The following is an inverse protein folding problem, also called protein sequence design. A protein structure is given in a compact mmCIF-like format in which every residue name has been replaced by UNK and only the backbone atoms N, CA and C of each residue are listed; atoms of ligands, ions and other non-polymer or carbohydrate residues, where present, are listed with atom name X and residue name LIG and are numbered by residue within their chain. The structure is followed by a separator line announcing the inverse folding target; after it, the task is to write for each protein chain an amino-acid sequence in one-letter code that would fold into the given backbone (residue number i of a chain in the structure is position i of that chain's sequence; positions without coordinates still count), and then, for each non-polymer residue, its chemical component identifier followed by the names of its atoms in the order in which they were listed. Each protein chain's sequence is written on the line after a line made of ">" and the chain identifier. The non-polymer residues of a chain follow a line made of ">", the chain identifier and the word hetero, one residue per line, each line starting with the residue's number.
data_IF_413795896394
#
_entry.id   IF_413795896394
#
_cell.length_a   1.000
_cell.length_b   1.000
_cell.length_c   1.000
_cell.angle_alpha   90.00
_cell.angle_beta   90.00
_cell.angle_gamma   90.00
#
_symmetry.space_group_name_H-M   'P 1'
#
loop_
_entity.id
_entity.type
_entity.pdbx_description
1 polymer ?
#
# COMPACT_ATOMS: atom_id res chain seq x y z
N UNK A 1 9.42 17.66 -3.38
CA UNK A 1 8.19 17.76 -2.50
C UNK A 1 7.58 18.86 -3.56
N UNK A 2 5.67 18.31 -3.25
CA UNK A 2 4.95 19.16 -3.80
C UNK A 2 4.42 20.00 -3.10
N UNK A 3 3.42 19.78 -2.02
CA UNK A 3 2.56 20.13 -0.85
C UNK A 3 3.40 19.33 0.72
N UNK A 4 2.52 19.71 0.92
CA UNK A 4 2.57 19.10 2.72
C UNK A 4 0.92 19.03 2.92
N UNK A 5 0.38 17.87 3.44
CA UNK A 5 -0.88 17.58 3.92
C UNK A 5 -0.75 18.13 5.36
N UNK A 6 -1.48 19.02 5.79
CA UNK A 6 -1.14 20.01 6.81
C UNK A 6 -2.56 19.92 7.35
N UNK A 7 -3.70 19.31 6.85
CA UNK A 7 -5.07 18.90 7.25
C UNK A 7 -4.66 17.64 8.52
N UNK A 8 -4.72 17.93 10.10
CA UNK A 8 -4.94 16.92 10.62
C UNK A 8 -6.21 15.62 10.53
N UNK A 9 -6.87 15.52 9.66
CA UNK A 9 -7.95 14.79 9.32
C UNK A 9 -7.35 13.73 8.42
N UNK A 10 -5.74 14.13 7.83
CA UNK A 10 -4.91 13.42 6.58
C UNK A 10 -4.06 12.67 7.40
N UNK A 11 -3.63 12.43 8.54
CA UNK A 11 -2.53 11.87 9.76
C UNK A 11 -2.54 10.93 9.24
N UNK A 12 -3.12 10.05 8.88
CA UNK A 12 -3.63 8.63 8.29
C UNK A 12 -3.24 7.88 7.25
N UNK A 13 -2.69 8.79 5.96
CA UNK A 13 -3.09 8.57 4.67
C UNK A 13 -2.03 7.06 4.47
N UNK A 14 -2.77 6.62 3.49
CA UNK A 14 -2.39 5.45 3.77
C UNK A 14 -2.80 4.99 1.88
N UNK A 15 -3.64 5.65 1.44
CA UNK A 15 -3.92 4.93 -0.08
C UNK A 15 -3.71 6.56 -0.97
N UNK A 16 -3.68 6.69 -2.33
CA UNK A 16 -3.55 7.46 -2.85
C UNK A 16 -3.59 7.67 -4.09
N UNK A 17 -4.80 7.77 -5.48
CA UNK A 17 -4.95 8.58 -6.55
C UNK A 17 -4.78 9.84 -7.20
N UNK A 18 -5.27 9.51 -8.54
CA UNK A 18 -4.85 10.80 -9.51
C UNK A 18 -6.27 10.98 -10.15
N UNK A 19 -7.64 12.33 -9.70
CA UNK A 19 -8.27 11.81 -10.93
C UNK A 19 -7.87 12.42 -11.98
N UNK A 20 -8.88 11.93 -13.13
CA UNK A 20 -8.35 12.37 -14.63
C UNK A 20 -8.32 14.29 -14.87
N UNK A 21 -8.97 14.75 -14.07
CA UNK A 21 -8.67 16.29 -13.82
C UNK A 21 -7.29 16.63 -13.36
N UNK A 22 -6.81 15.99 -12.57
CA UNK A 22 -5.23 16.14 -12.38
C UNK A 22 -5.63 15.81 -10.45
N UNK A 23 -6.67 16.52 -10.11
CA UNK A 23 -7.00 16.16 -8.42
C UNK A 23 -6.19 14.97 -7.75
N UNK A 24 -5.33 15.13 -6.72
CA UNK A 24 -5.30 14.10 -5.58
C UNK A 24 -6.36 13.56 -4.82
N UNK A 25 -6.64 12.51 -4.97
CA UNK A 25 -7.16 11.86 -3.28
C UNK A 25 -6.90 10.77 -2.87
N UNK A 26 -6.67 11.07 -1.35
CA UNK A 26 -6.45 10.27 -0.76
C UNK A 26 -7.65 9.49 0.24
N UNK A 27 -6.99 8.22 1.23
CA UNK A 27 -7.60 7.75 1.96
C UNK A 27 -6.98 7.21 3.12
N UNK A 28 -7.60 7.28 4.02
CA UNK A 28 -6.89 7.11 5.24
C UNK A 28 -6.89 5.32 6.09
N UNK A 29 -6.23 4.69 6.91
CA UNK A 29 -6.30 3.54 6.97
C UNK A 29 -7.21 3.56 8.34
N UNK A 30 -6.93 4.50 9.23
CA UNK A 30 -8.22 4.66 10.27
C UNK A 30 -9.71 5.56 10.16
N UNK A 31 -10.09 5.51 11.23
CA UNK A 31 -11.45 6.40 11.42
C UNK A 31 -12.35 6.13 10.37
N UNK A 32 -13.30 4.80 10.64
CA UNK A 32 -14.04 4.11 10.10
C UNK A 32 -15.52 4.57 10.78
N UNK A 33 -16.39 5.02 10.05
CA UNK A 33 -16.14 4.78 8.11
C UNK A 33 -15.57 6.00 7.51
N UNK A 34 -14.16 5.14 6.49
CA UNK A 34 -13.83 6.14 6.01
C UNK A 34 -14.00 7.23 5.25
N UNK A 35 -13.24 8.00 4.94
CA UNK A 35 -13.46 8.93 3.86
C UNK A 35 -12.39 9.41 3.37
N UNK A 36 -12.62 9.19 1.84
CA UNK A 36 -11.60 9.36 0.52
C UNK A 36 -11.62 11.54 0.43
N UNK A 37 -10.31 12.09 0.65
CA UNK A 37 -10.26 13.39 0.83
C UNK A 37 -9.59 13.69 -0.96
N UNK A 38 -10.76 14.67 -1.37
CA UNK A 38 -9.88 15.41 -2.17
C UNK A 38 -9.11 16.50 -2.32
N UNK A 39 -8.11 16.76 -2.55
CA UNK A 39 -7.45 17.80 -2.53
C UNK A 39 -7.33 18.57 -3.53
N UNK A 40 -6.53 20.15 -3.89
CA UNK A 40 -5.66 20.54 -4.85
C UNK A 40 -4.64 20.73 -4.68
N UNK A 41 -3.95 21.75 -5.92
CA UNK A 41 -2.43 21.56 -6.37
C UNK A 41 -1.79 22.23 -4.90
N UNK A 42 -2.12 22.82 -3.43
CA UNK A 42 -1.49 23.17 -2.50
C UNK A 42 -1.73 22.27 -1.39
N UNK A 43 -2.14 20.95 -1.81
CA UNK A 43 -2.47 19.80 -0.51
C UNK A 43 -4.16 19.84 0.06
N UNK A 44 -4.79 21.04 -0.10
CA UNK A 44 -6.00 21.97 0.85
C UNK A 44 -6.96 20.90 0.74
N UNK A 45 -7.62 20.38 1.49
CA UNK A 45 -8.94 19.47 1.25
C UNK A 45 -10.11 20.11 0.66
N UNK A 46 -10.54 19.87 -0.33
CA UNK A 46 -11.13 20.55 -1.10
C UNK A 46 -13.02 19.83 -1.63
N UNK A 47 -12.67 18.70 -1.27
CA UNK A 47 -13.34 17.82 -1.25
C UNK A 47 -13.37 16.49 -0.58
N UNK A 48 -14.70 15.62 -0.31
CA UNK A 48 -15.10 14.55 0.50
C UNK A 48 -15.97 13.75 -0.20
N UNK A 49 -15.96 12.54 0.11
CA UNK A 49 -16.40 11.24 -0.35
C UNK A 49 -16.64 10.44 0.62
N UNK A 50 -17.47 10.22 1.69
CA UNK A 50 -17.89 9.30 2.51
C UNK A 50 -17.93 7.83 1.87
N UNK A 51 -17.68 7.12 2.35
CA UNK A 51 -17.18 5.64 2.35
C UNK A 51 -18.25 5.18 3.17
N UNK A 52 -19.10 4.30 2.63
CA UNK A 52 -19.60 3.88 3.43
C UNK A 52 -19.49 3.08 4.69
N UNK A 53 -20.60 2.95 6.08
CA UNK A 53 -19.75 1.94 6.99
C UNK A 53 -19.36 0.34 7.36
N UNK A 54 -19.11 -0.20 6.05
CA UNK A 54 -19.04 -1.57 5.74
C UNK A 54 -17.77 -1.69 6.01
N UNK A 55 -16.36 -0.73 5.27
CA UNK A 55 -15.11 -0.62 5.68
C UNK A 55 -14.64 -1.04 7.03
N UNK A 56 -13.61 -1.72 7.43
CA UNK A 56 -12.82 -1.94 8.73
C UNK A 56 -11.27 -0.85 8.95
N UNK A 57 -11.50 -1.16 7.73
CA UNK A 57 -9.44 -1.10 7.63
C UNK A 57 -9.18 -0.85 6.31
N UNK A 58 -9.08 0.34 5.83
CA UNK A 58 -9.12 0.63 4.14
C UNK A 58 -7.77 1.15 4.37
N UNK A 59 -6.56 0.14 3.04
CA UNK A 59 -5.43 0.52 3.04
C UNK A 59 -4.62 0.88 1.90
N UNK A 60 -5.68 1.10 1.17
CA UNK A 60 -5.09 1.47 -0.72
C UNK A 60 -6.45 1.62 -1.45
N UNK A 61 -6.46 2.53 -2.25
CA UNK A 61 -7.74 2.58 -3.06
C UNK A 61 -7.14 2.60 -4.61
N UNK A 62 -7.55 2.36 -5.24
CA UNK A 62 -7.33 2.38 -7.37
C UNK A 62 -8.69 3.18 -7.92
N UNK A 63 -8.02 4.08 -8.94
CA UNK A 63 -9.34 4.70 -9.92
C UNK A 63 -9.14 3.93 -11.27
N UNK A 64 -10.36 3.37 -11.87
CA UNK A 64 -10.63 3.01 -12.91
C UNK A 64 -10.69 3.96 -14.13
N UNK A 65 -10.29 3.76 -15.62
CA UNK A 65 -10.33 4.71 -16.67
C UNK A 65 -11.78 5.12 -16.89
N UNK A 66 -12.67 4.40 -16.35
CA UNK A 66 -14.09 4.82 -16.08
C UNK A 66 -14.82 5.71 -14.71
N UNK A 67 -13.34 6.34 -14.02
CA UNK A 67 -13.72 6.89 -13.03
C UNK A 67 -14.45 6.52 -11.82
N UNK A 68 -14.79 5.07 -11.72
CA UNK A 68 -14.77 4.33 -10.72
C UNK A 68 -13.58 4.44 -9.33
N UNK A 69 -14.29 4.48 -8.34
CA UNK A 69 -13.43 4.47 -7.01
C UNK A 69 -13.22 2.74 -6.54
N UNK A 70 -12.46 2.31 -6.30
CA UNK A 70 -12.41 1.04 -5.37
C UNK A 70 -11.37 1.19 -4.37
N UNK A 71 -11.94 1.09 -3.00
CA UNK A 71 -11.50 0.82 -2.04
C UNK A 71 -10.71 -0.45 -1.64
N UNK A 72 -9.66 -0.57 -0.68
CA UNK A 72 -9.40 -1.95 -0.25
C UNK A 72 -9.68 -2.13 0.78
N UNK A 73 -10.80 -2.59 1.61
CA UNK A 73 -10.75 -2.70 3.24
C UNK A 73 -10.06 -4.29 3.05
N UNK A 74 -8.46 -4.29 3.61
CA UNK A 74 -7.94 -5.27 3.44
C UNK A 74 -6.76 -5.13 4.54
N UNK A 75 -6.75 -4.61 5.34
CA UNK A 75 -6.00 -4.47 6.85
C UNK A 75 -6.66 -5.63 7.91
N UNK A 76 -5.75 -6.18 8.23
CA UNK A 76 -5.47 -7.25 9.26
C UNK A 76 -4.73 -7.31 10.15
N UNK A 77 -3.80 -6.20 10.79
CA UNK A 77 -2.40 -6.77 11.66
C UNK A 77 -2.23 -7.64 12.61
N UNK A 78 -3.85 -7.87 13.66
CA UNK A 78 -3.81 -9.04 14.26
C UNK A 78 -4.42 -10.18 13.40
N UNK A 79 -4.67 -10.61 12.20
CA UNK A 79 -4.46 -12.00 11.24
C UNK A 79 -6.05 -12.55 11.68
N UNK A 80 -7.42 -11.86 11.90
CA UNK A 80 -8.55 -12.64 12.47
C UNK A 80 -9.45 -12.55 11.69
N UNK A 81 -9.10 -11.49 10.98
CA UNK A 81 -10.15 -11.20 9.78
C UNK A 81 -10.53 -12.58 8.73
N UNK A 82 -11.93 -13.27 8.83
CA UNK A 82 -12.23 -14.11 7.83
C UNK A 82 -12.47 -13.49 6.67
N UNK A 83 -12.95 -12.53 6.19
CA UNK A 83 -12.94 -11.79 5.06
C UNK A 83 -12.39 -10.60 5.15
N UNK A 84 -11.52 -10.16 3.82
CA UNK A 84 -11.64 -8.55 3.57
C UNK A 84 -12.47 -8.46 2.51
N UNK A 85 -12.56 -6.98 2.06
CA UNK A 85 -13.43 -6.71 1.25
C UNK A 85 -12.58 -5.10 -0.03
N UNK A 86 -13.41 -5.39 -1.24
CA UNK A 86 -13.38 -4.25 -1.74
C UNK A 86 -14.46 -3.85 -2.55
N UNK A 87 -14.59 -2.48 -2.13
CA UNK A 87 -15.57 -1.29 -2.35
C UNK A 87 -15.49 -0.83 -3.56
N UNK A 88 -16.56 -0.59 -4.01
CA UNK A 88 -17.10 -0.01 -5.30
C UNK A 88 -17.53 1.40 -5.30
N UNK A 89 -17.38 2.53 -5.49
CA UNK A 89 -18.12 3.98 -5.47
C UNK A 89 -17.85 3.96 -6.91
N UNK A 90 -19.08 3.90 -7.93
CA UNK A 90 -19.04 4.87 -9.48
C UNK A 90 -19.07 5.97 -9.24
N UNK A 91 -19.25 6.71 -10.37
CA UNK A 91 -19.39 8.49 -10.63
C UNK A 91 -20.75 8.87 -10.77
N UNK A 92 -21.22 8.08 -10.48
CA UNK A 92 -22.72 8.54 -9.75
C UNK A 92 -23.32 8.61 -8.70
N UNK A 93 -22.30 7.41 -7.87
CA UNK A 93 -21.98 7.13 -6.31
C UNK A 93 -22.63 6.28 -5.80
N UNK A 94 -23.26 4.83 -6.66
CA UNK A 94 -23.82 3.98 -6.51
C UNK A 94 -22.60 2.92 -5.77
N UNK A 95 -22.92 2.83 -4.58
CA UNK A 95 -21.86 1.74 -3.87
C UNK A 95 -22.22 0.30 -3.87
N UNK A 96 -21.06 -0.85 -3.86
CA UNK A 96 -21.13 -2.29 -3.92
C UNK A 96 -20.10 -2.34 -3.35
N UNK A 97 -20.12 -3.91 -2.17
CA UNK A 97 -18.88 -4.32 -1.41
C UNK A 97 -19.15 -5.74 -1.84
N UNK A 98 -18.01 -6.36 -2.49
CA UNK A 98 -17.13 -7.33 -2.35
C UNK A 98 -16.29 -8.00 -1.47
N UNK A 99 -16.83 -8.98 -0.32
CA UNK A 99 -16.38 -9.64 0.17
C UNK A 99 -15.35 -10.70 -0.37
N UNK A 100 -14.12 -10.95 -0.15
CA UNK A 100 -13.30 -11.55 -0.48
C UNK A 100 -12.64 -13.09 0.88
N UNK A 101 -12.77 -13.93 0.65
CA UNK A 101 -11.74 -15.13 1.38
C UNK A 101 -10.46 -15.41 0.90
N UNK A 102 -8.83 -15.36 1.75
CA UNK A 102 -8.09 -15.77 1.14
C UNK A 102 -7.95 -17.73 1.45
N UNK A 103 -7.65 -18.33 0.49
CA UNK A 103 -7.71 -19.71 0.31
C UNK A 103 -7.00 -20.73 1.85
N UNK A 104 -5.94 -19.79 2.22
CA UNK A 104 -5.04 -20.15 3.34
C UNK A 104 -4.80 -19.32 4.84
N UNK A 105 -5.89 -18.98 4.86
CA UNK A 105 -6.75 -18.12 6.39
C UNK A 105 -5.93 -16.72 6.40
N UNK A 106 -6.08 -15.48 6.83
CA UNK A 106 -6.22 -14.25 7.37
C UNK A 106 -5.00 -13.56 6.90
N UNK A 107 -4.84 -13.12 6.13
CA UNK A 107 -3.74 -12.02 6.21
C UNK A 107 -4.01 -10.39 6.53
N UNK A 108 -2.78 -10.12 6.69
CA UNK A 108 -2.50 -8.16 6.57
C UNK A 108 -2.14 -7.67 5.04
N UNK A 109 -2.45 -7.04 4.51
CA UNK A 109 -2.61 -5.76 3.11
C UNK A 109 -2.98 -5.19 3.51
N UNK A 110 -1.76 -4.67 2.31
CA UNK A 110 -1.94 -3.09 2.33
C UNK A 110 -1.58 -2.61 0.77
N UNK A 111 -1.43 -3.45 -0.34
CA UNK A 111 -1.53 -2.90 -1.66
C UNK A 111 -2.31 -3.58 -2.38
N UNK A 112 -3.16 -2.01 -3.15
CA UNK A 112 -4.18 -2.69 -4.17
C UNK A 112 -3.47 -2.39 -5.26
N UNK A 113 -3.76 -3.32 -6.26
CA UNK A 113 -3.59 -3.13 -7.99
C UNK A 113 -4.75 -3.95 -8.89
N UNK A 114 -5.61 -2.77 -9.61
CA UNK A 114 -6.79 -2.94 -10.07
C UNK A 114 -6.56 -2.82 -11.43
N UNK A 115 -6.44 -4.01 -12.04
CA UNK A 115 -6.30 -4.34 -13.58
C UNK A 115 -7.57 -4.16 -14.43
N UNK A 116 -8.01 -3.61 -15.39
CA UNK A 116 -8.89 -3.98 -16.55
C UNK A 116 -9.53 -4.93 -16.64
N UNK A 117 -9.98 -5.87 -15.94
CA UNK A 117 -10.49 -7.06 -16.12
C UNK A 117 -11.11 -7.28 -14.02
N UNK A 118 -11.73 -6.12 -13.92
CA UNK A 118 -11.67 -6.02 -12.26
C UNK A 118 -12.02 -7.05 -11.16
N UNK A 119 -10.80 -8.04 -11.23
CA UNK A 119 -10.22 -9.02 -10.44
C UNK A 119 -8.83 -8.04 -9.87
N UNK A 120 -8.93 -7.69 -8.54
CA UNK A 120 -7.89 -6.86 -7.58
C UNK A 120 -7.01 -7.85 -7.61
N UNK A 121 -6.00 -7.61 -7.51
CA UNK A 121 -4.14 -8.09 -7.16
C UNK A 121 -4.45 -7.44 -5.77
N UNK A 122 -4.19 -8.40 -4.64
CA UNK A 122 -3.73 -7.95 -3.43
C UNK A 122 -2.36 -8.13 -2.71
N UNK A 123 -1.80 -7.64 -2.00
CA UNK A 123 -0.45 -8.06 -2.59
C UNK A 123 -0.10 -7.91 -0.61
N UNK A 124 0.43 -8.93 0.58
CA UNK A 124 0.02 -8.42 1.73
C UNK A 124 1.44 -8.23 2.47
N UNK A 125 1.36 -7.41 3.47
CA UNK A 125 2.25 -6.65 4.64
C UNK A 125 3.06 -7.82 5.23
N UNK A 126 4.29 -8.13 4.51
CA UNK A 126 4.74 -8.84 4.91
C UNK A 126 6.25 -8.38 5.34
N UNK A 127 6.86 -8.29 6.65
CA UNK A 127 7.90 -7.56 7.32
C UNK A 127 9.29 -8.44 7.44
N UNK A 128 8.99 -9.46 6.58
CA UNK A 128 10.31 -10.21 6.09
C UNK A 128 10.77 -10.12 4.57
N UNK A 129 10.17 -8.96 4.02
CA UNK A 129 10.54 -8.74 2.57
C UNK A 129 9.83 -9.82 1.19
N UNK A 130 9.14 -10.55 1.88
CA UNK A 130 8.11 -12.08 0.98
C UNK A 130 7.23 -11.97 1.56
N UNK A 131 6.21 -10.55 0.02
CA UNK A 131 4.75 -10.36 0.45
C UNK A 131 4.51 -11.84 -0.59
N UNK A 132 2.80 -12.14 -0.13
CA UNK A 132 2.41 -13.10 -0.91
C UNK A 132 1.24 -12.07 -2.00
N UNK A 133 0.71 -12.72 -2.95
CA UNK A 133 0.22 -12.42 -4.14
C UNK A 133 -1.01 -13.23 -4.47
N UNK A 134 -2.10 -12.19 -4.00
CA UNK A 134 -3.46 -12.92 -3.99
C UNK A 134 -4.35 -12.25 -5.47
N UNK A 135 -5.32 -12.81 -6.24
CA UNK A 135 -5.73 -12.58 -7.44
C UNK A 135 -7.20 -13.11 -6.99
N UNK A 136 -8.48 -12.33 -7.24
CA UNK A 136 -9.65 -12.78 -6.97
C UNK A 136 -10.18 -13.83 -8.63
N UNK A 137 -10.77 -14.89 -7.61
CA UNK A 137 -11.44 -15.13 -8.97
C UNK A 137 -12.10 -14.86 -9.62
N UNK A 138 -12.73 -14.31 -9.34
CA UNK A 138 -14.17 -13.23 -10.49
C UNK A 138 -13.43 -12.00 -10.24
N UNK A 139 -14.05 -10.96 -11.44
CA UNK A 139 -14.52 -9.81 -11.25
C UNK A 139 -15.60 -9.13 -10.22
N UNK A 140 -15.11 -8.50 -9.49
CA UNK A 140 -15.49 -7.93 -8.24
C UNK A 140 -16.53 -6.24 -8.84
N UNK A 141 -17.19 -5.58 -7.72
CA UNK A 141 -18.31 -4.59 -8.37
C UNK A 141 -19.94 -4.77 -8.59
N UNK A 142 -20.10 -6.28 -7.98
CA UNK A 142 -21.26 -6.69 -8.60
C UNK A 142 -22.11 -6.84 -7.02
N UNK A 143 -21.13 -6.48 -5.63
CA UNK A 143 -21.62 -7.29 -4.36
C UNK A 143 -21.46 -8.78 -4.59
N UNK A 144 -21.64 -8.51 -3.05
CA UNK A 144 -21.62 -10.13 -2.91
C UNK A 144 -19.94 -10.65 -1.97
N UNK A 145 -20.36 -12.17 -1.93
CA UNK A 145 -18.73 -12.72 -1.56
C UNK A 145 -18.01 -13.20 -3.01
N UNK A 146 -16.59 -13.83 -2.20
CA UNK A 146 -16.24 -14.23 -3.85
C UNK A 146 -14.87 -14.64 -2.74
N UNK A 147 -13.71 -15.37 -3.91
CA UNK A 147 -12.60 -15.86 -3.13
C UNK A 147 -11.36 -15.76 -4.25
N UNK A 148 -10.24 -15.41 -3.08
CA UNK A 148 -8.93 -15.20 -3.32
C UNK A 148 -8.26 -16.45 -3.60
N UNK A 149 -7.72 -16.64 -4.89
CA UNK A 149 -6.98 -17.72 -5.38
C UNK A 149 -5.11 -17.00 -4.88
N UNK A 150 -4.38 -17.40 -4.18
CA UNK A 150 -2.48 -17.34 -4.54
C UNK A 150 -2.14 -17.44 -5.68
N UNK A 151 -1.78 -16.25 -6.38
CA UNK A 151 -0.91 -16.24 -7.70
C UNK A 151 0.60 -16.09 -7.54
N UNK A 152 1.02 -16.13 -6.09
CA UNK A 152 2.62 -15.53 -6.34
C UNK A 152 2.99 -15.71 -4.67
N UNK A 153 4.48 -14.70 -4.90
CA UNK A 153 5.21 -14.40 -3.92
C UNK A 153 5.56 -13.01 -4.63
N UNK A 154 5.82 -11.87 -4.38
CA UNK A 154 6.65 -10.88 -4.68
C UNK A 154 7.46 -10.14 -3.73
N UNK A 155 8.95 -10.13 -4.19
CA UNK A 155 10.39 -10.47 -2.73
C UNK A 155 10.77 -8.72 -3.16
N UNK A 156 10.86 -7.78 -1.78
CA UNK A 156 11.40 -6.39 -2.32
C UNK A 156 13.05 -7.38 -2.45
N UNK A 157 13.60 -6.37 -3.36
CA UNK A 157 14.83 -7.01 -3.82
C UNK A 157 16.06 -6.47 -2.57
N UNK A 158 17.15 -7.39 -2.66
CA UNK A 158 17.92 -7.77 -1.17
C UNK A 158 18.43 -6.56 -0.34
N UNK A 159 19.05 -4.98 -1.35
CA UNK A 159 19.72 -4.37 -0.80
C UNK A 159 18.83 -3.54 0.17
N UNK A 160 17.48 -3.72 0.33
CA UNK A 160 16.30 -2.46 1.19
C UNK A 160 15.94 -2.97 2.10
N UNK A 161 16.21 -4.21 2.19
CA UNK A 161 15.91 -4.94 3.79
C UNK A 161 16.78 -4.29 5.32
N UNK A 162 17.80 -3.68 4.36
CA UNK A 162 18.79 -3.42 6.27
C UNK A 162 17.51 -2.15 6.94
N UNK A 163 17.02 -1.38 6.37
CA UNK A 163 16.65 -0.42 7.69
C UNK A 163 15.17 -0.89 7.68
N UNK A 164 15.26 -0.71 9.31
CA UNK A 164 13.94 -0.91 10.25
C UNK A 164 12.61 -0.59 9.15
N UNK A 165 11.45 -1.66 8.72
CA UNK A 165 11.06 -1.19 8.08
C UNK A 165 10.22 -1.48 6.79
N UNK A 166 11.76 -1.57 5.84
CA UNK A 166 11.98 -1.46 4.21
C UNK A 166 11.71 -3.25 4.08
N UNK A 167 11.09 -3.78 4.32
CA UNK A 167 10.59 -4.86 3.88
C UNK A 167 9.16 -5.32 3.14
N UNK A 168 8.06 -4.36 3.88
CA UNK A 168 7.29 -4.21 3.61
C UNK A 168 6.54 -3.89 2.62
N UNK A 169 5.63 -4.09 1.77
CA UNK A 169 4.87 -3.46 0.67
C UNK A 169 3.89 -2.85 1.65
N UNK A 170 3.50 -1.58 1.13
CA UNK A 170 2.88 -0.48 2.06
C UNK A 170 1.87 0.11 1.10
N UNK A 171 1.80 -0.39 -0.51
CA UNK A 171 0.55 0.80 -1.36
C UNK A 171 1.40 -0.07 -2.65
N UNK A 172 -0.06 -0.01 -3.50
CA UNK A 172 0.20 -0.19 -5.03
C UNK A 172 -0.29 0.65 -6.26
N UNK A 173 0.36 0.94 -6.91
CA UNK A 173 -0.57 1.52 -8.29
C UNK A 173 -0.15 0.87 -9.53
N UNK A 174 -0.99 0.94 -10.74
CA UNK A 174 -0.70 0.65 -12.13
C UNK A 174 -0.76 2.21 -12.69
N UNK A 175 0.13 2.26 -14.04
CA UNK A 175 0.26 3.80 -14.52
C UNK A 175 -1.19 3.30 -15.67
N UNK A 176 -1.20 5.14 -16.41
CA UNK A 176 -2.51 5.06 -16.24
C UNK A 176 -2.63 4.83 -18.04
N UNK A 177 -1.65 4.04 -18.27
CA UNK A 177 -1.30 3.28 -19.70
C UNK A 177 -1.11 1.87 -19.47
N UNK A 178 -1.10 1.39 -18.21
CA UNK A 178 -1.04 0.02 -17.53
C UNK A 178 0.13 -0.60 -18.05
N UNK A 179 1.05 0.09 -18.32
CA UNK A 179 2.36 -0.30 -18.71
C UNK A 179 3.86 -0.31 -17.56
N UNK A 180 3.48 0.06 -16.13
CA UNK A 180 4.41 0.19 -15.48
C UNK A 180 3.10 -0.37 -14.18
N UNK A 181 3.74 -1.39 -13.31
CA UNK A 181 2.81 -1.58 -11.66
C UNK A 181 3.72 -0.91 -10.52
N UNK A 182 3.28 -0.48 -9.93
CA UNK A 182 4.44 0.05 -8.91
C UNK A 182 3.80 -0.76 -7.61
N UNK A 183 4.72 -1.17 -6.81
CA UNK A 183 4.80 -1.18 -5.36
C UNK A 183 5.58 -0.44 -4.38
N UNK A 184 5.46 0.18 -3.20
CA UNK A 184 6.14 0.77 -2.44
C UNK A 184 6.73 -0.16 -0.96
N UNK A 185 7.77 0.30 -0.69
CA UNK A 185 7.33 0.19 0.88
C UNK A 185 7.97 0.86 1.74
N UNK A 186 7.84 1.62 2.87
CA UNK A 186 8.16 3.02 3.93
C UNK A 186 9.29 3.40 3.28
N UNK A 187 10.52 3.20 2.41
CA UNK A 187 11.48 4.06 1.53
C UNK A 187 11.56 4.37 0.09
N UNK A 188 11.03 3.39 -0.14
CA UNK A 188 11.58 3.00 -1.90
C UNK A 188 10.25 2.58 -2.76
N UNK A 189 9.60 3.34 -3.93
CA UNK A 189 8.62 2.46 -4.77
C UNK A 189 10.30 1.79 -5.57
N UNK A 190 8.90 0.49 -6.24
CA UNK A 190 9.56 -0.50 -7.30
C UNK A 190 8.72 -0.20 -8.14
N UNK A 191 9.27 -0.41 -9.62
CA UNK A 191 8.42 -0.16 -10.39
C UNK A 191 8.77 -1.06 -11.79
N UNK A 192 7.53 -2.38 -11.88
CA UNK A 192 7.50 -3.27 -12.47
C UNK A 192 7.17 -3.04 -13.53
N UNK A 193 8.06 -3.24 -15.16
CA UNK A 193 7.50 -3.40 -16.23
C UNK A 193 6.46 -4.56 -16.60
N UNK A 194 5.24 -3.60 -17.31
CA UNK A 194 4.55 -4.31 -17.98
C UNK A 194 3.97 -4.06 -19.43
N UNK A 195 5.32 -4.56 -20.39
CA UNK A 195 5.30 -4.17 -21.69
C UNK A 195 3.87 -4.90 -22.61
N UNK A 196 3.08 -5.84 -21.60
CA UNK A 196 1.81 -6.13 -22.47
C UNK A 196 0.46 -5.82 -21.79
N UNK A 197 0.59 -4.89 -21.15
CA UNK A 197 0.15 -4.16 -20.39
C UNK A 197 -0.34 -4.44 -19.20
N UNK A 198 -1.95 -3.77 -18.33
CA UNK A 198 -2.50 -4.84 -17.33
C UNK A 198 -3.92 -4.89 -17.13
N UNK A 199 -3.94 -5.05 -18.40
CA UNK A 199 -5.83 -5.52 -18.79
C UNK A 199 -6.19 -6.45 -18.12
N UNK A 200 -5.61 -7.81 -17.49
CA UNK A 200 -6.16 -8.54 -16.57
C UNK A 200 -5.36 -8.56 -15.47
N UNK A 201 -5.10 -9.51 -14.04
CA UNK A 201 -5.09 -9.70 -13.02
C UNK A 201 -3.52 -10.68 -13.44
N UNK A 202 -3.72 -11.52 -14.28
CA UNK A 202 -2.96 -12.22 -14.41
C UNK A 202 -1.51 -11.65 -15.41
N UNK A 203 -2.18 -10.70 -15.78
CA UNK A 203 -1.02 -9.97 -16.75
C UNK A 203 0.02 -9.01 -15.43
N UNK A 204 -1.23 -8.28 -14.59
CA UNK A 204 -0.22 -8.07 -13.51
C UNK A 204 0.67 -8.84 -12.58
N UNK A 205 0.13 -9.67 -12.39
CA UNK A 205 1.33 -10.75 -11.76
C UNK A 205 2.45 -11.48 -12.36
N UNK A 206 1.77 -11.46 -13.97
CA UNK A 206 3.28 -11.28 -14.61
C UNK A 206 4.75 -10.22 -14.69
N UNK A 207 3.52 -8.89 -14.46
CA UNK A 207 4.81 -7.66 -14.57
C UNK A 207 5.67 -8.07 -13.33
N UNK A 208 4.98 -8.19 -11.75
CA UNK A 208 5.34 -8.40 -10.27
C UNK A 208 6.38 -9.52 -10.24
N UNK A 209 7.02 -9.96 -11.59
CA UNK A 209 8.26 -11.33 -11.92
C UNK A 209 9.10 -10.37 -12.38
N UNK A 210 9.01 -9.32 -13.49
CA UNK A 210 10.12 -9.11 -13.66
C UNK A 210 11.18 -7.95 -12.89
N UNK A 211 11.94 -8.23 -13.05
CA UNK A 211 12.72 -6.82 -12.34
C UNK A 211 12.35 -5.63 -12.06
N UNK A 212 12.30 -4.77 -11.16
CA UNK A 212 11.99 -3.56 -10.99
C UNK A 212 12.85 -2.81 -10.99
N UNK A 213 12.86 -1.26 -11.54
CA UNK A 213 13.34 -0.24 -11.04
C UNK A 213 13.28 0.41 -10.08
N UNK A 214 14.11 0.61 -9.32
CA UNK A 214 14.12 1.19 -7.95
C UNK A 214 14.30 2.48 -7.88
N UNK A 215 12.96 3.31 -7.30
CA UNK A 215 13.13 5.15 -7.52
C UNK A 215 12.81 4.83 -5.62
N UNK A 216 13.89 5.46 -5.61
CA UNK A 216 14.50 6.19 -3.84
C UNK A 216 13.26 6.98 -3.50
N UNK A 217 12.24 6.65 -2.32
CA UNK A 217 11.34 8.06 -1.95
C UNK A 217 12.74 8.92 -0.50
N UNK A 218 11.63 10.06 -0.32
CA UNK A 218 12.93 10.53 0.65
C UNK A 218 12.70 9.38 2.15
N UNK A 219 13.36 9.54 3.09
CA UNK A 219 13.03 8.63 4.20
C UNK A 219 11.89 9.36 5.34
N UNK A 220 10.95 8.90 4.53
CA UNK A 220 9.18 9.37 5.77
C UNK A 220 9.81 7.95 6.29
N UNK A 221 8.85 8.60 7.44
CA UNK A 221 8.47 7.69 9.04
C UNK A 221 7.83 6.60 8.33
N UNK A 222 6.75 6.60 8.18
CA UNK A 222 5.76 5.62 7.76
C UNK A 222 5.00 6.19 6.29
N UNK A 223 6.19 5.63 5.62
CA UNK A 223 5.00 5.94 4.18
C UNK A 223 4.66 5.02 3.63
N UNK A 224 3.54 5.31 2.93
CA UNK A 224 2.36 4.42 2.28
C UNK A 224 1.83 4.19 0.92
N UNK A 225 1.25 5.34 0.68
CA UNK A 225 0.79 5.72 -0.59
C UNK A 225 1.10 5.56 -1.65
N UNK A 226 0.58 5.84 -2.81
CA UNK A 226 1.47 5.90 -4.37
C UNK A 226 0.62 5.87 -5.16
N UNK A 227 0.99 6.55 -6.10
CA UNK A 227 -0.39 6.53 -7.55
C UNK A 227 0.73 7.35 -8.70
N UNK A 228 -0.09 7.10 -9.97
CA UNK A 228 0.46 7.87 -11.16
C UNK A 228 -0.63 9.01 -11.34
N UNK A 229 0.32 9.88 -11.63
CA UNK A 229 -0.63 11.02 -12.69
C UNK A 229 -0.26 10.87 -14.29
N UNK A 230 -1.52 11.15 -14.95
CA UNK A 230 -1.82 10.50 -16.47
C UNK A 230 -0.32 11.10 -17.20
N UNK A 231 0.75 11.57 -16.70
CA UNK A 231 1.47 12.33 -17.47
C UNK A 231 2.77 11.19 -17.22
N UNK A 232 2.74 9.87 -16.44
CA UNK A 232 3.56 9.41 -15.81
C UNK A 232 4.67 9.76 -14.90
N UNK A 233 4.11 10.83 -14.01
CA UNK A 233 4.49 11.22 -12.77
C UNK A 233 4.50 10.83 -11.66
N UNK A 234 5.28 9.94 -10.96
CA UNK A 234 4.89 8.90 -9.86
C UNK A 234 4.44 10.05 -8.53
N UNK A 235 3.45 10.06 -7.81
CA UNK A 235 3.24 10.56 -6.27
C UNK A 235 3.35 9.79 -5.41
N UNK A 236 3.86 10.21 -4.74
CA UNK A 236 3.87 9.55 -2.87
C UNK A 236 3.70 10.05 -1.48
N UNK A 237 3.33 10.13 -1.08
CA UNK A 237 3.32 10.66 0.51
C UNK A 237 2.79 9.14 1.44
N UNK A 238 2.64 9.61 3.01
CA UNK A 238 2.47 8.62 3.85
C UNK A 238 1.66 9.46 5.20
N UNK A 239 2.20 8.78 6.11
CA UNK A 239 1.56 9.34 7.68
C UNK A 239 2.30 10.32 8.24
N UNK A 240 1.38 11.41 9.11
CA UNK A 240 1.74 12.29 9.78
C UNK A 240 2.28 12.20 10.87
N UNK A 241 3.34 11.54 11.15
CA UNK A 241 3.55 11.32 12.84
C UNK A 241 3.19 12.48 14.11
N UNK A 242 2.49 11.88 15.14
CA UNK A 242 1.99 12.53 15.95
C UNK A 242 3.02 13.49 16.27
N UNK A 243 4.06 13.58 16.73
CA UNK A 243 4.98 14.71 17.10
C UNK A 243 5.71 15.21 16.16
N UNK A 244 5.58 14.77 14.48
CA UNK A 244 6.23 15.25 13.49
C UNK A 244 5.54 16.54 12.91
N UNK A 245 6.44 16.76 11.51
CA UNK A 245 6.14 17.46 10.79
C UNK A 245 5.13 17.01 9.56
N UNK A 246 4.06 17.70 9.28
CA UNK A 246 3.06 17.18 8.20
C UNK A 246 3.58 16.30 7.12
N UNK A 247 3.19 15.39 6.90
CA UNK A 247 3.41 14.43 5.50
C UNK A 247 3.46 14.91 4.36
N UNK A 248 4.80 15.08 3.72
CA UNK A 248 5.05 15.66 2.22
C UNK A 248 4.43 15.28 1.25
N UNK A 249 3.75 15.39 -0.13
CA UNK A 249 2.88 15.42 -1.13
C UNK A 249 4.48 15.24 -2.12
N UNK A 250 4.82 14.03 -2.12
CA UNK A 250 6.10 13.74 -3.56
C UNK A 250 5.95 13.58 -4.66
N UNK A 251 6.49 14.42 -5.68
CA UNK A 251 6.16 13.78 -6.60
C UNK A 251 7.66 14.13 -7.63
N UNK A 252 7.65 12.66 -8.52
CA UNK A 252 9.18 12.03 -9.54
C UNK A 252 8.26 11.93 -10.88
N UNK A 253 8.68 13.40 -11.49
CA UNK A 253 8.34 13.26 -13.03
C UNK A 253 9.00 12.51 -13.51
N UNK A 254 8.06 12.13 -14.94
CA UNK A 254 8.48 10.91 -15.98
C UNK A 254 9.17 9.64 -15.35
N UNK A 255 8.42 9.22 -13.90
CA UNK A 255 9.05 7.88 -13.48
C UNK A 255 8.79 6.81 -14.25
N UNK A 256 7.62 6.50 -14.55
CA UNK A 256 6.96 5.61 -16.12
C UNK A 256 7.87 5.17 -17.10
N UNK A 257 8.71 6.18 -17.36
CA UNK A 257 9.96 6.58 -18.25
C UNK A 257 11.13 6.04 -18.30
N UNK A 258 11.55 5.53 -16.57
CA UNK A 258 12.76 5.18 -16.14
C UNK A 258 13.09 3.83 -16.30
N UNK A 259 11.70 2.57 -16.43
CA UNK A 259 11.32 1.31 -16.69
C UNK A 259 11.56 0.94 -18.24
N UNK A 260 11.79 2.09 -19.45
CA UNK A 260 11.86 1.82 -20.31
C UNK A 260 13.46 2.06 -20.71
N UNK A 261 14.06 2.75 -19.79
CA UNK A 261 15.78 2.88 -20.37
C UNK A 261 16.19 1.90 -19.52
N UNK A 262 16.01 0.73 -19.18
CA UNK A 262 16.44 -0.03 -18.04
C UNK A 262 16.92 -1.04 -19.16
N UNK A 263 18.38 -0.86 -19.23
CA UNK A 263 19.19 -2.13 -19.77
C UNK A 263 18.91 -3.41 -19.63
N UNK A 264 18.87 -4.68 -19.96
CA UNK A 264 18.26 -6.00 -19.46
C UNK A 264 19.43 -6.18 -18.94
N UNK A 265 19.07 -6.77 -17.42
CA UNK A 265 19.92 -7.21 -16.71
C UNK A 265 20.84 -8.30 -16.86
N UNK A 266 21.87 -8.54 -16.96
CA UNK A 266 22.50 -9.47 -17.35
C UNK A 266 22.79 -9.96 -15.99
N UNK A 267 22.81 -11.72 -16.41
CA UNK A 267 22.58 -12.16 -14.91
C UNK A 267 24.42 -12.26 -14.59
N UNK A 268 24.46 -11.06 -13.10
CA UNK A 268 25.78 -10.66 -12.75
C UNK A 268 25.84 -12.10 -11.41
N UNK A 269 26.73 -13.31 -12.08
CA UNK A 269 26.99 -14.07 -10.91
C UNK A 269 27.25 -13.45 -9.68
N UNK A 270 26.43 -13.92 -8.13
CA UNK A 270 26.57 -13.18 -7.12
C UNK A 270 27.92 -13.80 -7.10
N UNK A 271 28.23 -12.29 -6.26
CA UNK A 271 30.08 -12.46 -5.26
C UNK A 271 30.13 -13.36 -4.45
N UNK A 272 30.75 -14.37 -4.71
CA UNK A 272 30.80 -15.80 -3.33
C UNK A 272 31.37 -15.17 -1.85
N UNK A 273 30.29 -14.54 -1.24
CA UNK A 273 30.84 -14.06 -0.04
C UNK A 273 32.02 -14.28 1.06
N UNK A 274 33.11 -13.99 0.57
CA UNK A 274 34.37 -14.29 1.50
C UNK A 274 33.57 -14.41 3.07
N UNK A 275 33.93 -15.42 3.95
CA UNK A 275 33.66 -15.55 5.41
C UNK A 275 34.28 -14.68 5.92
N UNK A 276 34.55 -13.36 6.19
CA UNK A 276 35.36 -12.71 7.33
C UNK A 276 34.19 -12.73 8.51
N UNK A 277 34.73 -13.09 9.50
CA UNK A 277 33.91 -13.30 10.79
C UNK A 277 34.42 -12.14 11.35
N UNK A 278 32.52 -12.48 12.14
CA UNK A 278 31.68 -11.40 13.27
C UNK A 278 32.63 -11.21 14.44
N UNK A 279 33.37 -9.87 14.46
CA UNK A 279 33.18 -9.21 15.87
C UNK A 279 31.98 -9.37 17.15
N UNK A 280 32.09 -10.32 17.70
CA UNK A 280 31.65 -9.90 18.95
C UNK A 280 31.87 -9.38 20.36
N UNK A 281 31.70 -8.48 21.41
CA UNK A 281 30.13 -9.33 21.44
C UNK A 281 28.95 -7.95 21.66
N UNK A 282 28.28 -7.86 21.28
CA UNK A 282 26.64 -6.88 21.29
C UNK A 282 25.93 -7.53 22.21
N UNK A 283 26.64 -7.25 23.66
CA UNK A 283 26.18 -7.41 24.62
C UNK A 283 25.48 -5.56 25.25
N UNK A 284 24.91 -5.22 24.17
CA UNK A 284 23.95 -3.98 24.74
C UNK A 284 23.20 -3.75 23.77
N UNK A 285 22.01 -3.62 23.46
CA UNK A 285 20.38 -3.14 23.28
C UNK A 285 19.54 -4.07 22.65
N UNK A 286 19.29 -4.32 24.38
CA UNK A 286 17.98 -5.10 24.67
C UNK A 286 17.11 -4.27 25.31
N UNK A 287 16.84 -3.17 25.04
CA UNK A 287 15.98 -2.12 26.05
C UNK A 287 15.03 -1.66 24.85
N UNK A 288 14.36 -1.48 23.61
CA UNK A 288 13.85 -0.73 22.93
C UNK A 288 12.89 -1.47 22.78
N UNK A 289 12.54 -2.81 22.04
CA UNK A 289 11.31 -3.46 22.45
C UNK A 289 10.88 -4.41 22.88
N UNK A 290 10.90 -3.48 24.42
CA UNK A 290 9.84 -3.91 25.51
C UNK A 290 9.27 -2.81 25.98
N UNK A 291 9.32 -1.52 25.30
CA UNK A 291 8.76 -0.24 26.05
C UNK A 291 6.77 -0.49 25.16
N UNK A 292 6.82 -0.83 23.94
CA UNK A 292 5.75 -0.75 22.98
C UNK A 292 4.40 -1.77 23.82
N UNK A 293 5.61 -2.71 23.98
CA UNK A 293 4.13 -4.22 24.38
C UNK A 293 4.18 -3.93 26.07
N UNK A 294 5.01 -3.63 26.19
CA UNK A 294 4.86 -3.30 28.24
C UNK A 294 3.96 -1.90 28.61
N UNK A 295 3.22 -0.72 28.14
CA UNK A 295 2.34 0.32 28.19
C UNK A 295 1.49 -0.62 27.56
N UNK A 296 0.74 -0.97 26.66
CA UNK A 296 -0.38 -1.00 25.99
C UNK A 296 -0.75 -2.54 27.38
N UNK A 297 0.15 -3.56 28.02
CA UNK A 297 -0.49 -4.35 29.37
C UNK A 297 -0.54 -3.70 29.99
N UNK A 298 0.29 -2.68 30.32
CA UNK A 298 -0.22 -1.92 32.34
C UNK A 298 -1.99 -1.25 32.24
N UNK A 299 -1.75 -0.79 30.80
CA UNK A 299 -3.47 0.49 30.54
C UNK A 299 -4.40 -0.42 30.73
N UNK A 300 -4.17 -1.86 29.90
CA UNK A 300 -5.22 -3.13 30.24
C UNK A 300 -5.60 -3.35 31.56
N UNK A 301 -5.42 -3.61 32.30
CA UNK A 301 -4.74 -4.02 33.40
C UNK A 301 -5.39 -3.01 34.44
N UNK A 302 -5.41 -1.57 34.39
CA UNK A 302 -5.89 -0.69 35.57
C UNK A 302 -6.97 -0.30 34.81
N UNK A 303 -7.33 -0.46 33.65
CA UNK A 303 -8.61 -0.01 33.21
C UNK A 303 -10.00 -1.13 33.91
N UNK A 304 -9.14 -2.93 33.84
CA UNK A 304 -10.23 -4.22 34.18
C UNK A 304 -10.51 -3.47 35.95
N UNK A 305 -9.26 -2.96 36.68
CA UNK A 305 -9.40 -2.96 37.86
C UNK A 305 -10.66 -2.36 38.55
N UNK A 306 -10.32 -0.98 37.59
CA UNK A 306 -11.31 0.76 38.25
C UNK A 306 -12.93 0.37 37.63
N UNK A 307 -12.88 -0.80 36.44
CA UNK A 307 -14.44 -1.07 36.39
C UNK A 307 -14.93 -1.80 37.10
N UNK A 308 -14.28 -2.60 37.98
CA UNK A 308 -14.95 -3.74 39.33
C UNK A 308 -14.74 -2.44 40.70
N UNK A 309 -14.43 -1.67 40.85
CA UNK A 309 -14.70 -1.52 42.29
C UNK A 309 -15.48 -0.13 41.74
N UNK A 310 -16.14 0.48 41.09
CA UNK A 310 -17.15 1.22 40.51
C UNK A 310 -18.46 0.64 40.67
#
# INVERSE_FOLDING_TARGET
>A
MRCTLDDPRLAETSGLVVAADGAVEVVNDSGNPSTVYRLDDTCAVVGEIEVPDQGRDVEDLARGADGTLWLADIGDNDRKRSTVAVLRIDPGGDETITRLTYPDGAHDAESLLMPGDDRPVIVTKDLSGRSGVYVADSPVGGGGRGTLRRAGEVVVPGEAITSLGAGAYTGGAISADGRVVALRTYADAWLYPAPGGTATADDVVAALRATPVRVPLPNEVQGEALAFAPDGTLLSTGETPEDGPPAPLHAVPGATGLVVDAPPATPSAAPVADRAGLPEPLASIGVVLAVAAGVFALVAVVAVVRRRRG
#
